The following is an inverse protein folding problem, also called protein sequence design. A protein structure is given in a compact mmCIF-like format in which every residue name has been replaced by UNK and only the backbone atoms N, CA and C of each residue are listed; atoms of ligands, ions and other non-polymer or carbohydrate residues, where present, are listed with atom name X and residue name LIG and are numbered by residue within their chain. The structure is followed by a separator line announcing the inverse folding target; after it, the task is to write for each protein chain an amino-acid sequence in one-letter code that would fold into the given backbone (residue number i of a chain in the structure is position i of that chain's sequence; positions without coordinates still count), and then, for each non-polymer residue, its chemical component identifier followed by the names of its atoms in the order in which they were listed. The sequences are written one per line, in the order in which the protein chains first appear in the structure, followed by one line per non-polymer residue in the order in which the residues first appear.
data_IF_683851073538
#
_entry.id   IF_683851073538
#
_cell.length_a   1.000
_cell.length_b   1.000
_cell.length_c   1.000
_cell.angle_alpha   90.00
_cell.angle_beta   90.00
_cell.angle_gamma   90.00
#
_symmetry.space_group_name_H-M   'P 1'
#
loop_
_entity.id
_entity.type
_entity.pdbx_description
1 polymer ?
#
# COMPACT_ATOMS: atom_id res chain seq x y z
N UNK A 1 -8.79 -8.86 8.13
CA UNK A 1 -9.25 -9.29 6.34
C UNK A 1 -7.71 -8.84 6.13
N UNK A 2 -6.63 -9.71 5.24
CA UNK A 2 -5.75 -8.86 4.38
C UNK A 2 -6.15 -8.31 3.37
N UNK A 3 -5.78 -7.20 3.27
CA UNK A 3 -5.97 -6.35 1.65
C UNK A 3 -5.06 -7.17 0.45
N UNK A 4 -4.42 -8.27 0.54
CA UNK A 4 -3.73 -8.80 -0.24
C UNK A 4 -2.37 -7.61 -1.17
N UNK A 5 -2.09 -6.34 -0.43
CA UNK A 5 -1.58 -5.93 -0.59
C UNK A 5 0.09 -6.59 0.13
N UNK A 6 0.90 -6.46 -0.66
CA UNK A 6 1.86 -7.52 -0.01
C UNK A 6 3.20 -6.32 -0.18
N UNK A 7 4.59 -6.60 0.26
CA UNK A 7 5.87 -5.74 0.06
C UNK A 7 5.99 -4.07 0.27
N UNK A 8 4.92 -4.26 1.31
CA UNK A 8 4.95 -2.27 1.49
C UNK A 8 5.48 -2.07 2.78
N UNK A 9 6.51 -2.35 3.55
CA UNK A 9 7.44 -2.45 4.74
C UNK A 9 8.27 -1.58 3.71
N UNK A 10 8.69 -0.50 4.03
CA UNK A 10 9.78 0.28 4.12
C UNK A 10 11.01 -0.34 4.51
N UNK A 11 12.07 0.28 3.60
CA UNK A 11 13.35 -0.10 3.98
C UNK A 11 13.85 -0.33 5.41
N UNK A 12 15.04 -1.19 6.29
CA UNK A 12 15.02 -1.12 7.06
C UNK A 12 15.78 -0.11 7.83
N UNK A 13 16.68 0.67 6.92
CA UNK A 13 17.14 2.03 7.40
C UNK A 13 16.57 2.87 7.64
N UNK A 14 15.38 2.71 7.26
CA UNK A 14 14.38 4.11 7.10
C UNK A 14 13.27 4.15 8.01
N UNK A 15 12.78 2.73 7.95
CA UNK A 15 11.07 2.40 8.43
C UNK A 15 10.20 2.69 7.49
N UNK A 16 8.64 2.84 8.04
CA UNK A 16 7.60 3.52 7.11
C UNK A 16 7.32 2.68 6.60
N UNK A 17 6.61 2.79 5.53
CA UNK A 17 5.84 1.99 4.20
C UNK A 17 6.20 2.54 2.67
N UNK A 18 6.40 1.91 2.11
CA UNK A 18 6.84 2.08 0.34
C UNK A 18 6.31 1.41 -0.64
N UNK A 19 5.54 2.16 -1.46
CA UNK A 19 4.93 1.36 -2.58
C UNK A 19 5.71 1.66 -3.55
N UNK A 20 6.26 0.40 -4.19
CA UNK A 20 6.91 0.00 -5.41
C UNK A 20 6.39 -0.11 -6.67
N UNK A 21 5.99 0.83 -7.72
CA UNK A 21 5.27 1.09 -8.67
C UNK A 21 5.81 0.71 -10.01
N UNK A 22 6.29 -0.19 -10.58
CA UNK A 22 6.84 -0.69 -11.61
C UNK A 22 6.11 -0.99 -12.98
N UNK A 23 6.73 -0.67 -14.04
CA UNK A 23 6.11 -1.32 -15.06
C UNK A 23 5.05 -2.43 -15.13
N UNK A 24 5.31 -3.49 -14.46
CA UNK A 24 4.58 -4.91 -14.22
C UNK A 24 3.42 -4.69 -13.28
N UNK A 25 3.50 -3.39 -12.36
CA UNK A 25 2.35 -2.95 -11.53
C UNK A 25 1.03 -2.55 -12.33
N UNK A 26 -0.41 -2.88 -12.79
CA UNK A 26 -1.22 -2.67 -13.01
C UNK A 26 -2.47 -1.80 -12.05
N UNK A 27 -2.69 -0.50 -12.83
CA UNK A 27 -3.64 0.10 -12.52
C UNK A 27 -4.48 0.04 -11.48
N UNK A 28 -5.50 -1.46 -11.43
CA UNK A 28 -6.34 -1.95 -10.74
C UNK A 28 -5.59 -2.62 -9.05
N UNK A 29 -4.14 -2.66 -9.45
CA UNK A 29 -3.45 -2.89 -7.77
C UNK A 29 -3.15 -1.34 -6.93
N UNK A 30 -2.56 -0.02 -8.21
CA UNK A 30 -2.94 0.94 -7.29
C UNK A 30 -3.95 1.61 -7.08
N UNK A 31 -5.39 1.47 -7.58
CA UNK A 31 -6.62 1.85 -6.93
C UNK A 31 -6.67 1.00 -5.56
N UNK A 32 -6.47 -0.39 -5.60
CA UNK A 32 -6.49 -1.19 -4.24
C UNK A 32 -6.06 -0.67 -3.13
N UNK A 33 -4.49 -0.07 -3.12
CA UNK A 33 -3.41 0.32 -2.78
C UNK A 33 -4.29 1.46 -2.45
N UNK A 34 -4.57 2.56 -3.07
CA UNK A 34 -5.56 3.82 -2.63
C UNK A 34 -6.91 3.80 -1.55
N UNK A 35 -7.77 2.91 -2.26
CA UNK A 35 -9.24 2.63 -1.47
C UNK A 35 -8.61 2.14 -0.18
N UNK A 36 -7.75 0.87 0.24
CA UNK A 36 -6.84 0.40 1.21
C UNK A 36 -6.80 2.01 2.16
N UNK A 37 -5.92 2.71 1.53
CA UNK A 37 -5.09 3.63 2.10
C UNK A 37 -6.38 5.09 2.88
N UNK A 38 -7.14 4.93 2.18
CA UNK A 38 -8.54 5.96 1.98
C UNK A 38 -9.42 5.17 3.47
N UNK A 39 -9.43 3.65 3.54
CA UNK A 39 -10.29 3.17 4.28
C UNK A 39 -9.26 3.23 5.83
N UNK A 40 -7.89 3.19 6.01
CA UNK A 40 -7.18 2.82 7.18
C UNK A 40 -7.09 4.35 7.68
N UNK A 41 -7.21 5.41 6.90
CA UNK A 41 -7.29 6.94 7.55
C UNK A 41 -8.25 7.04 8.07
N UNK A 42 -9.59 6.43 7.82
CA UNK A 42 -10.47 6.54 8.55
C UNK A 42 -11.19 5.59 9.79
N UNK A 43 -10.18 4.25 9.57
CA UNK A 43 -10.18 3.46 11.00
C UNK A 43 -9.39 4.04 11.93
N UNK A 44 -8.37 5.03 11.47
CA UNK A 44 -7.55 5.12 13.11
C UNK A 44 -7.90 6.66 13.70
N UNK A 45 -8.76 7.46 13.03
CA UNK A 45 -9.42 8.83 13.91
C UNK A 45 -10.46 8.09 14.60
#
# INVERSE_FOLDING_TARGET
RQAGLIGLKGHSSLGGIRASLYNAMPEAGVDALIDFMKEFVKTIA
#
